data_IF_111406534226
#
_entry.id   IF_111406534226
#
_cell.length_a   1.000
_cell.length_b   1.000
_cell.length_c   1.000
_cell.angle_alpha   90.00
_cell.angle_beta   90.00
_cell.angle_gamma   90.00
#
_symmetry.space_group_name_H-M   'P 1'
#
loop_
_entity.id
_entity.type
_entity.pdbx_description
1 polymer ?
#
# COMPACT_ATOMS: atom_id res chain seq x y z
N UNK A 1 24.87 -30.21 24.96
CA UNK A 1 23.92 -28.79 24.80
C UNK A 1 23.64 -28.68 23.57
N UNK A 2 22.14 -28.59 23.25
CA UNK A 2 21.68 -28.51 22.11
C UNK A 2 21.10 -27.13 21.96
N UNK A 3 21.43 -26.14 21.31
CA UNK A 3 20.98 -24.96 21.52
C UNK A 3 19.76 -24.74 20.75
N UNK A 4 18.28 -24.70 20.88
CA UNK A 4 17.49 -24.46 20.85
C UNK A 4 17.23 -23.35 19.89
N UNK A 5 16.78 -23.09 18.19
CA UNK A 5 16.82 -21.88 17.75
C UNK A 5 15.38 -21.88 17.77
N UNK A 6 15.40 -20.32 18.69
CA UNK A 6 13.69 -19.72 19.00
C UNK A 6 13.51 -19.70 17.23
N UNK A 7 12.15 -20.07 17.15
CA UNK A 7 11.52 -19.51 15.83
C UNK A 7 10.61 -18.38 16.13
N UNK A 8 11.36 -17.24 15.21
CA UNK A 8 11.10 -16.14 15.51
C UNK A 8 10.17 -16.66 14.14
N UNK A 9 8.83 -16.75 14.09
CA UNK A 9 7.53 -16.84 13.84
C UNK A 9 6.42 -16.83 14.10
N UNK A 10 6.72 -15.61 15.16
CA UNK A 10 5.53 -14.57 15.40
C UNK A 10 5.64 -13.39 15.63
N UNK A 11 6.05 -12.83 14.27
CA UNK A 11 5.66 -11.08 13.58
C UNK A 11 4.43 -11.52 13.22
N UNK A 12 3.53 -11.71 14.28
CA UNK A 12 1.91 -11.30 13.61
C UNK A 12 1.66 -9.87 13.77
N UNK A 13 2.48 -8.93 12.60
CA UNK A 13 2.26 -8.09 12.07
C UNK A 13 0.68 -7.70 11.45
N UNK A 14 -0.64 -7.44 11.75
CA UNK A 14 -1.13 -6.89 11.56
C UNK A 14 -1.36 -6.42 10.07
N UNK A 15 -2.37 -7.69 9.50
CA UNK A 15 -2.99 -7.30 7.93
C UNK A 15 -3.63 -7.25 7.98
N UNK A 16 -4.00 -6.10 8.13
CA UNK A 16 -5.27 -5.24 7.99
C UNK A 16 -5.76 -5.23 6.85
N UNK A 17 -5.04 -6.03 5.63
CA UNK A 17 -5.57 -6.28 4.23
C UNK A 17 -5.11 -7.49 3.90
N UNK A 18 -6.57 -7.84 2.99
CA UNK A 18 -6.41 -9.14 2.38
C UNK A 18 -5.06 -8.72 1.18
N UNK A 19 -4.27 -10.01 1.32
CA UNK A 19 -2.66 -10.02 0.56
C UNK A 19 -3.07 -11.37 -0.48
N UNK A 20 -3.05 -11.08 -1.42
CA UNK A 20 -2.97 -12.67 -2.94
C UNK A 20 -1.66 -12.41 -3.10
N UNK A 21 -1.62 -13.87 -3.28
CA UNK A 21 -0.19 -14.55 -4.25
C UNK A 21 -0.09 -13.72 -5.63
N UNK A 22 0.85 -13.92 -6.43
CA UNK A 22 0.77 -13.99 -7.39
C UNK A 22 0.07 -14.91 -8.77
N UNK A 23 -0.04 -16.39 -7.71
CA UNK A 23 -0.51 -17.37 -8.38
C UNK A 23 -2.25 -17.51 -8.43
N UNK A 24 -2.46 -16.79 -7.42
CA UNK A 24 -3.63 -16.65 -7.17
C UNK A 24 -4.51 -15.69 -8.17
N UNK A 25 -3.58 -14.56 -8.47
CA UNK A 25 -3.80 -13.49 -9.61
C UNK A 25 -3.70 -14.04 -10.77
N UNK A 26 -3.08 -15.22 -10.95
CA UNK A 26 -2.95 -15.41 -12.60
C UNK A 26 -3.77 -16.56 -12.74
N UNK A 27 -4.18 -17.56 -11.54
CA UNK A 27 -5.47 -18.63 -11.65
C UNK A 27 -6.68 -17.57 -12.07
N UNK A 28 -6.10 -16.54 -11.60
CA UNK A 28 -7.40 -15.70 -12.01
C UNK A 28 -8.02 -14.89 -13.03
N UNK A 29 -6.76 -14.94 -13.96
CA UNK A 29 -6.82 -14.59 -15.77
C UNK A 29 -5.71 -13.23 -15.56
N UNK A 30 -4.85 -13.57 -14.70
CA UNK A 30 -4.47 -12.14 -14.71
C UNK A 30 -4.71 -11.27 -14.23
N UNK A 31 -4.05 -9.92 -13.78
CA UNK A 31 -4.63 -8.70 -12.90
C UNK A 31 -5.50 -7.78 -13.25
N UNK A 32 -6.14 -7.45 -14.58
CA UNK A 32 -7.27 -7.14 -15.11
C UNK A 32 -8.50 -8.27 -14.92
N UNK A 33 -8.47 -9.44 -15.36
CA UNK A 33 -9.27 -10.39 -14.47
C UNK A 33 -10.09 -10.12 -13.15
N UNK A 34 -8.79 -10.44 -12.24
CA UNK A 34 -8.81 -10.29 -11.22
C UNK A 34 -9.49 -9.39 -10.19
N UNK A 35 -8.57 -7.62 -11.10
CA UNK A 35 -9.29 -6.64 -10.26
C UNK A 35 -10.73 -6.07 -10.75
N UNK A 36 -11.29 -6.94 -12.12
CA UNK A 36 -12.86 -6.91 -12.15
C UNK A 36 -13.83 -8.04 -11.00
N UNK A 37 -13.28 -9.23 -10.74
CA UNK A 37 -14.09 -9.83 -10.09
C UNK A 37 -13.97 -9.58 -8.44
N UNK A 38 -12.93 -8.66 -8.21
CA UNK A 38 -12.76 -8.24 -6.76
C UNK A 38 -13.46 -6.90 -6.65
N UNK A 39 -14.24 -6.30 -7.77
CA UNK A 39 -15.09 -5.16 -7.94
C UNK A 39 -14.35 -4.12 -8.17
N UNK A 40 -13.29 -3.63 -8.30
CA UNK A 40 -12.40 -3.11 -8.45
C UNK A 40 -12.52 -2.19 -9.91
N UNK A 41 -12.84 -1.58 -9.95
CA UNK A 41 -13.01 -0.30 -11.43
C UNK A 41 -12.58 0.95 -11.62
N UNK A 42 -12.56 1.41 -12.62
CA UNK A 42 -11.92 3.09 -12.86
C UNK A 42 -12.91 3.81 -12.26
N UNK A 43 -14.11 3.51 -12.45
CA UNK A 43 -15.57 4.11 -12.17
C UNK A 43 -15.54 4.79 -10.24
N UNK A 44 -14.93 3.80 -9.61
CA UNK A 44 -14.47 3.66 -8.13
C UNK A 44 -13.73 4.49 -7.57
N UNK A 45 -12.80 4.35 -8.47
CA UNK A 45 -11.68 5.33 -8.43
C UNK A 45 -11.65 6.64 -8.59
N UNK A 46 -12.26 7.69 -9.55
CA UNK A 46 -12.74 8.51 -10.20
C UNK A 46 -14.11 9.11 -9.19
N UNK A 47 -14.51 8.08 -8.50
CA UNK A 47 -16.11 8.64 -7.64
C UNK A 47 -15.11 8.68 -5.92
N UNK A 48 -14.14 8.17 -5.91
CA UNK A 48 -13.34 8.09 -4.86
C UNK A 48 -12.41 9.26 -4.55
N UNK A 49 -11.92 9.52 -5.70
CA UNK A 49 -11.01 11.03 -5.94
C UNK A 49 -11.58 12.11 -5.94
N UNK A 50 -13.12 11.93 -6.59
CA UNK A 50 -14.13 12.70 -6.82
C UNK A 50 -14.38 13.58 -5.10
N UNK A 51 -14.50 12.62 -4.13
CA UNK A 51 -15.11 12.85 -2.81
C UNK A 51 -13.23 12.94 -2.01
N UNK A 52 -12.32 12.59 -2.34
CA UNK A 52 -11.37 13.51 -1.59
C UNK A 52 -11.32 14.65 -0.96
N UNK A 53 -11.14 15.48 0.25
CA UNK A 53 -11.35 16.70 0.48
C UNK A 53 -10.57 17.70 -0.47
N UNK A 54 -10.38 18.83 -0.48
CA UNK A 54 -10.03 19.58 -1.40
C UNK A 54 -8.59 19.43 -0.67
N UNK A 55 -7.49 19.61 -1.21
CA UNK A 55 -6.12 19.04 -0.81
C UNK A 55 -5.58 20.65 -0.41
N UNK A 56 -5.37 20.70 0.97
CA UNK A 56 -4.53 21.35 1.39
C UNK A 56 -3.25 21.91 1.04
N UNK A 57 -3.02 22.85 0.28
CA UNK A 57 -1.47 22.72 -0.40
C UNK A 57 -0.54 22.78 0.92
N UNK A 58 0.17 22.53 0.81
CA UNK A 58 1.54 22.84 1.40
C UNK A 58 1.38 24.53 1.78
N UNK A 59 2.34 24.92 3.09
CA UNK A 59 2.70 26.51 2.95
C UNK A 59 3.90 26.53 2.71
N UNK A 60 4.42 27.33 2.27
CA UNK A 60 5.84 28.15 1.80
C UNK A 60 6.71 26.88 3.21
N UNK A 61 6.38 27.37 4.30
CA UNK A 61 7.51 26.70 5.22
C UNK A 61 7.55 24.91 5.27
N UNK A 62 6.36 24.42 5.28
CA UNK A 62 5.92 22.69 4.80
C UNK A 62 6.66 22.70 4.17
N UNK A 63 6.98 22.62 2.74
CA UNK A 63 7.73 22.69 1.36
C UNK A 63 9.22 23.10 1.58
N UNK A 64 9.50 24.07 2.57
CA UNK A 64 10.96 24.59 3.07
C UNK A 64 11.56 23.26 3.62
N UNK A 65 11.05 22.68 4.96
CA UNK A 65 11.58 21.46 5.76
C UNK A 65 11.37 19.95 4.89
N UNK A 66 10.32 19.77 4.50
CA UNK A 66 10.12 18.83 3.13
C UNK A 66 11.45 18.55 2.13
N UNK A 67 11.63 19.82 1.86
CA UNK A 67 13.02 19.74 0.86
C UNK A 67 13.89 19.69 1.20
N UNK A 68 14.21 20.46 2.84
CA UNK A 68 15.98 19.88 3.12
C UNK A 68 15.97 18.46 3.82
N UNK A 69 14.65 18.16 4.12
CA UNK A 69 14.38 16.84 4.82
C UNK A 69 14.96 15.39 3.71
N UNK A 70 14.54 16.18 2.41
CA UNK A 70 14.93 14.95 0.81
C UNK A 70 16.07 15.36 0.83
N UNK A 71 16.69 16.57 0.80
CA UNK A 71 18.69 16.32 0.37
C UNK A 71 19.44 16.31 1.04
N UNK A 72 18.93 15.97 3.23
CA UNK A 72 19.90 15.35 3.88
C UNK A 72 19.54 13.77 3.60
N UNK A 73 18.56 12.79 2.98
CA UNK A 73 18.25 11.85 3.43
C UNK A 73 19.07 11.21 1.84
N UNK A 74 20.43 11.99 1.08
CA UNK A 74 21.19 11.98 0.11
C UNK A 74 22.36 11.73 0.76
#
# INVERSE_FOLDING_TARGET
MKSKSKDITSASGFRTHKSYSPEEIWAAGGTTVFGKKMGQSNKKIVDALKKTPEIEPFTDEEWKVTLSMLKENK
#
